data_IF_468446997460
#
_entry.id   IF_468446997460
#
_cell.length_a   1.000
_cell.length_b   1.000
_cell.length_c   1.000
_cell.angle_alpha   90.00
_cell.angle_beta   90.00
_cell.angle_gamma   90.00
#
_symmetry.space_group_name_H-M   'P 1'
#
loop_
_entity.id
_entity.type
_entity.pdbx_description
1 polymer ?
#
# COMPACT_ATOMS: atom_id res chain seq x y z
N UNK A 1 -13.50 -5.94 -10.11
CA UNK A 1 -12.49 -5.40 -9.40
C UNK A 1 -12.26 -4.03 -9.66
N UNK A 2 -12.37 -3.44 -10.64
CA UNK A 2 -12.12 -2.05 -10.50
C UNK A 2 -13.83 -1.35 -10.45
N UNK A 3 -14.64 -1.50 -11.12
CA UNK A 3 -16.15 -1.45 -10.73
C UNK A 3 -16.28 -1.60 -9.23
N UNK A 4 -15.88 -3.02 -9.13
CA UNK A 4 -16.70 -2.92 -7.49
C UNK A 4 -15.67 -2.22 -6.56
N UNK A 5 -14.78 -2.16 -6.56
CA UNK A 5 -13.83 -0.52 -5.60
C UNK A 5 -14.49 0.72 -5.91
N UNK A 6 -14.65 0.96 -7.03
CA UNK A 6 -15.30 2.70 -6.84
C UNK A 6 -16.83 2.16 -6.43
N UNK A 7 -17.36 1.42 -6.67
CA UNK A 7 -18.98 1.14 -6.13
C UNK A 7 -18.70 0.97 -4.65
N UNK A 8 -17.82 0.35 -3.76
CA UNK A 8 -17.42 0.11 -2.55
C UNK A 8 -17.90 1.29 -1.29
N UNK A 9 -17.55 2.30 -1.28
CA UNK A 9 -17.94 3.91 -0.94
C UNK A 9 -19.06 4.33 -1.20
N UNK A 10 -19.84 3.88 -2.36
CA UNK A 10 -21.33 4.66 -2.96
C UNK A 10 -22.13 3.60 -2.77
N UNK A 11 -22.40 2.92 -2.08
CA UNK A 11 -23.51 1.53 -1.88
C UNK A 11 -23.63 1.27 -0.77
N UNK A 12 -22.47 2.08 0.69
CA UNK A 12 -23.10 2.31 1.53
C UNK A 12 -23.92 3.48 2.32
N UNK A 13 -24.83 2.73 3.57
CA UNK A 13 -25.87 3.77 4.16
C UNK A 13 -24.70 5.08 4.97
N UNK A 14 -23.42 4.73 5.59
CA UNK A 14 -22.22 5.37 6.21
C UNK A 14 -21.69 5.83 4.65
N UNK A 15 -22.06 5.60 3.38
CA UNK A 15 -20.56 6.16 2.48
C UNK A 15 -19.76 7.84 2.54
N UNK A 16 -21.27 8.60 2.61
CA UNK A 16 -20.31 10.06 2.65
C UNK A 16 -19.78 10.25 4.06
N UNK A 17 -20.41 9.62 5.15
CA UNK A 17 -20.14 9.94 6.34
C UNK A 17 -18.31 9.60 6.55
N UNK A 18 -18.10 8.49 5.79
CA UNK A 18 -16.65 7.91 5.52
C UNK A 18 -16.06 8.65 4.78
N UNK A 19 -16.45 8.82 3.48
CA UNK A 19 -16.27 9.84 3.04
C UNK A 19 -15.43 11.31 3.24
N UNK A 20 -16.28 11.59 4.15
CA UNK A 20 -16.40 12.98 4.56
C UNK A 20 -15.45 13.24 6.14
N UNK A 21 -14.90 12.29 6.64
CA UNK A 21 -14.60 11.96 7.64
C UNK A 21 -13.12 11.46 7.16
N UNK A 22 -13.00 10.45 6.20
CA UNK A 22 -11.30 10.41 5.76
C UNK A 22 -10.94 11.00 4.96
N UNK A 23 -11.76 12.10 4.25
CA UNK A 23 -11.26 12.99 3.66
C UNK A 23 -10.46 14.36 4.46
N UNK A 24 -11.45 14.57 5.83
CA UNK A 24 -10.83 15.71 6.52
C UNK A 24 -9.56 14.63 7.08
N UNK A 25 -9.64 14.18 7.58
CA UNK A 25 -8.46 13.11 8.13
C UNK A 25 -7.18 13.26 7.12
N UNK A 26 -7.51 12.99 6.03
CA UNK A 26 -6.17 12.90 5.05
C UNK A 26 -5.75 14.56 4.42
N UNK A 27 -6.84 15.23 5.02
CA UNK A 27 -6.76 16.77 4.90
C UNK A 27 -5.48 17.11 5.53
N UNK A 28 -6.10 16.68 7.03
CA UNK A 28 -5.04 17.20 7.79
C UNK A 28 -3.76 16.16 8.46
N UNK A 29 -3.92 14.71 7.41
CA UNK A 29 -2.38 14.30 8.00
C UNK A 29 -1.43 14.32 8.32
N UNK A 30 -0.85 15.65 7.96
CA UNK A 30 0.62 16.34 8.38
C UNK A 30 -0.30 16.38 9.84
N UNK A 31 -0.67 16.15 10.68
CA UNK A 31 -0.92 15.71 11.76
C UNK A 31 -0.98 14.23 11.98
N UNK A 32 0.15 13.67 13.01
CA UNK A 32 0.39 12.79 13.42
C UNK A 32 -0.96 11.51 13.55
N UNK A 33 -2.42 11.92 14.47
CA UNK A 33 -3.28 11.61 14.76
C UNK A 33 -4.31 11.23 13.38
N UNK A 34 -4.95 12.01 13.05
CA UNK A 34 -5.37 11.84 11.49
C UNK A 34 -4.63 11.09 10.60
N UNK A 35 -3.33 11.34 10.40
CA UNK A 35 -2.41 10.04 9.60
C UNK A 35 -2.56 8.58 10.02
N UNK A 36 -2.16 8.48 11.02
CA UNK A 36 -3.10 7.07 11.75
C UNK A 36 -4.19 6.81 12.08
N UNK A 37 -5.04 7.64 12.30
CA UNK A 37 -6.28 7.01 11.92
C UNK A 37 -7.20 6.98 10.55
N UNK A 38 -6.00 7.49 9.41
CA UNK A 38 -6.66 7.14 7.76
C UNK A 38 -5.73 5.44 7.82
N UNK A 39 -4.69 5.65 8.26
CA UNK A 39 -3.77 4.22 8.50
C UNK A 39 -4.20 3.06 8.31
N UNK A 40 -5.05 3.14 9.93
CA UNK A 40 -5.71 2.48 10.41
C UNK A 40 -7.12 1.92 9.74
N UNK A 41 -7.14 2.85 8.91
CA UNK A 41 -9.10 2.88 8.59
C UNK A 41 -9.08 1.88 6.93
N UNK A 42 -7.14 2.39 6.36
CA UNK A 42 -6.94 1.08 5.13
C UNK A 42 -6.86 -0.27 5.70
N UNK A 43 -6.32 -0.40 7.04
CA UNK A 43 -6.19 -1.73 7.79
C UNK A 43 -7.16 -2.43 7.51
N UNK A 44 -8.14 -1.86 8.19
CA UNK A 44 -9.72 -2.16 8.65
C UNK A 44 -10.19 -2.74 7.54
N UNK A 45 -10.04 -1.76 6.09
CA UNK A 45 -11.05 -1.86 4.83
C UNK A 45 -9.55 -3.52 4.38
N UNK A 46 -8.85 -3.85 4.37
CA UNK A 46 -8.19 -4.61 3.72
C UNK A 46 -8.32 -6.05 4.90
N UNK A 47 -8.51 -5.71 6.08
CA UNK A 47 -8.67 -6.90 7.08
C UNK A 47 -10.29 -7.40 6.69
N UNK A 48 -11.27 -6.59 6.29
CA UNK A 48 -12.54 -6.96 5.60
C UNK A 48 -12.91 -7.59 4.68
N UNK A 49 -12.21 -7.04 3.21
CA UNK A 49 -12.20 -7.13 2.24
C UNK A 49 -11.51 -8.69 1.97
N UNK A 50 -10.44 -8.47 2.87
CA UNK A 50 -9.55 -10.04 3.15
C UNK A 50 -10.64 -11.31 3.17
N UNK A 51 -11.58 -11.27 4.23
CA UNK A 51 -12.35 -11.78 4.27
C UNK A 51 -13.83 -12.52 3.42
N UNK A 52 -13.81 -11.17 2.40
CA UNK A 52 -14.86 -11.47 1.84
C UNK A 52 -16.45 -10.31 2.04
N UNK A 53 -15.88 -9.43 3.35
CA UNK A 53 -16.79 -8.13 3.71
C UNK A 53 -16.56 -6.95 2.90
N UNK A 54 -17.53 -6.89 2.41
CA UNK A 54 -17.41 -5.76 1.37
C UNK A 54 -18.01 -4.68 2.05
N UNK A 55 -19.17 -4.41 3.42
CA UNK A 55 -19.21 -3.05 3.43
C UNK A 55 -18.29 -2.46 4.24
N UNK A 56 -17.81 -1.21 3.97
CA UNK A 56 -17.44 0.09 4.10
C UNK A 56 -17.16 0.18 5.93
N UNK A 57 -15.86 -0.45 6.89
CA UNK A 57 -15.66 0.26 8.05
C UNK A 57 -16.36 1.44 7.87
N UNK A 58 -16.76 1.18 9.54
CA UNK A 58 -16.85 2.81 10.02
C UNK A 58 -15.84 3.74 11.17
N UNK A 59 -15.41 5.06 11.01
CA UNK A 59 -14.90 5.40 11.88
C UNK A 59 -14.71 5.49 13.43
N UNK A 60 -14.60 4.71 13.88
CA UNK A 60 -15.14 3.75 15.72
C UNK A 60 -14.01 3.54 16.09
N UNK A 61 -14.03 3.25 17.66
CA UNK A 61 -13.09 2.84 18.32
C UNK A 61 -11.50 3.14 17.55
N UNK A 62 -11.54 4.45 18.50
CA UNK A 62 -10.40 5.24 17.80
C UNK A 62 -9.08 5.47 17.99
N UNK A 63 -9.23 4.71 19.20
CA UNK A 63 -8.02 4.22 19.77
C UNK A 63 -7.30 3.06 19.32
N UNK A 64 -7.81 1.59 19.07
CA UNK A 64 -7.50 0.57 18.62
C UNK A 64 -7.12 1.11 17.20
N UNK A 65 -8.29 2.07 16.05
CA UNK A 65 -8.11 2.68 15.13
C UNK A 65 -6.37 2.92 14.81
N UNK A 66 -5.89 3.74 15.28
CA UNK A 66 -4.61 4.95 15.94
C UNK A 66 -3.50 4.02 16.12
N UNK A 67 -3.96 3.17 17.00
CA UNK A 67 -2.94 1.93 17.16
C UNK A 67 -2.45 0.82 16.33
N UNK A 68 -3.95 0.19 15.54
CA UNK A 68 -3.45 -0.05 14.58
C UNK A 68 -3.20 0.59 13.18
N UNK A 69 -3.00 1.82 12.82
CA UNK A 69 -2.35 2.58 11.62
C UNK A 69 -0.86 3.10 12.41
N UNK A 70 -0.58 3.18 13.77
CA UNK A 70 0.53 3.34 14.19
C UNK A 70 1.98 2.06 13.93
N UNK A 71 1.19 0.89 13.81
CA UNK A 71 1.76 -0.30 13.77
C UNK A 71 1.63 -0.50 12.04
N UNK A 72 1.10 0.07 11.36
CA UNK A 72 0.92 -0.25 9.91
C UNK A 72 2.02 0.47 9.33
N UNK A 73 2.13 2.39 10.08
CA UNK A 73 2.85 2.93 9.58
C UNK A 73 4.27 2.35 9.90
N UNK A 74 4.63 2.01 10.95
CA UNK A 74 5.87 1.10 11.55
C UNK A 74 6.59 0.14 10.47
N UNK A 75 5.15 -0.67 10.24
CA UNK A 75 6.11 -1.63 9.34
C UNK A 75 6.15 -0.88 7.58
N UNK A 76 5.85 0.12 7.40
CA UNK A 76 6.04 0.66 6.38
C UNK A 76 7.35 1.73 6.12
N UNK A 77 7.15 2.31 7.41
CA UNK A 77 8.75 3.10 7.64
C UNK A 77 9.92 1.78 7.61
N UNK A 78 9.70 0.72 8.62
CA UNK A 78 10.77 0.13 8.09
C UNK A 78 11.14 -0.91 6.84
N UNK A 79 10.02 -0.56 6.01
CA UNK A 79 10.19 -1.29 4.43
C UNK A 79 11.11 0.08 3.91
N UNK A 80 10.59 1.02 4.19
CA UNK A 80 11.16 2.78 3.08
C UNK A 80 12.67 2.96 4.27
N UNK A 81 13.08 1.85 5.19
CA UNK A 81 14.74 2.66 5.48
C UNK A 81 15.55 2.14 4.93
N UNK A 82 15.44 0.65 3.67
CA UNK A 82 16.18 -0.08 2.80
C UNK A 82 16.44 0.61 1.48
N UNK A 83 15.52 1.42 1.01
CA UNK A 83 16.25 2.04 0.30
C UNK A 83 16.61 3.66 0.05
N UNK A 84 16.06 4.14 1.76
CA UNK A 84 16.46 5.49 1.99
C UNK A 84 18.13 5.06 2.53
N UNK A 85 18.33 3.88 3.17
CA UNK A 85 19.69 3.77 3.42
C UNK A 85 20.58 3.74 2.50
N UNK A 86 20.55 3.00 1.33
CA UNK A 86 21.41 2.93 -0.02
C UNK A 86 21.34 3.90 -0.59
N UNK A 87 20.06 4.91 -1.28
CA UNK A 87 20.54 6.17 -1.66
C UNK A 87 21.11 7.27 -0.26
N UNK A 88 21.31 6.80 0.41
CA UNK A 88 22.44 7.52 1.76
C UNK A 88 23.75 7.19 0.94
N UNK A 89 23.85 6.25 1.32
CA UNK A 89 25.17 5.42 1.26
C UNK A 89 25.42 6.41 -0.20
N UNK A 90 25.04 6.46 -1.24
CA UNK A 90 25.36 6.37 -2.85
C UNK A 90 25.48 7.63 -2.37
N UNK A 91 24.47 8.71 -1.98
CA UNK A 91 24.37 10.41 -2.31
C UNK A 91 25.79 10.60 -1.35
N UNK A 92 25.94 10.32 -0.18
CA UNK A 92 27.52 10.84 0.70
C UNK A 92 28.86 10.27 -0.24
N UNK A 93 28.82 8.83 -0.64
CA UNK A 93 30.16 8.32 -0.86
C UNK A 93 30.20 9.28 -2.77
N UNK A 94 28.86 9.72 -3.43
CA UNK A 94 29.22 10.34 -4.40
C UNK A 94 29.92 11.64 -3.65
N UNK A 95 28.86 12.30 -2.65
CA UNK A 95 29.18 13.89 -2.27
C UNK A 95 30.79 14.23 -2.61
N UNK A 96 31.45 13.02 -1.30
CA UNK A 96 32.72 13.02 -0.72
C UNK A 96 33.61 13.22 -2.07
N UNK A 97 33.44 12.23 -3.01
CA UNK A 97 34.00 11.69 -4.51
C UNK A 97 34.09 13.16 -4.77
N UNK A 98 33.15 13.97 -5.26
CA UNK A 98 32.78 14.88 -5.90
C UNK A 98 33.22 15.93 -5.23
N UNK A 99 33.97 16.27 -3.61
CA UNK A 99 34.02 16.94 -3.38
C UNK A 99 36.12 17.06 -2.82
N UNK A 100 36.76 16.09 -3.63
CA UNK A 100 38.04 15.82 -3.59
C UNK A 100 38.73 16.85 -4.03
N UNK A 101 38.17 17.51 -5.25
CA UNK A 101 38.95 18.58 -5.98
C UNK A 101 39.71 18.21 -7.29
N UNK A 102 39.63 16.48 -7.25
CA UNK A 102 39.96 15.83 -8.45
C UNK A 102 39.06 15.43 -9.67
N UNK A 103 39.23 15.77 -10.87
CA UNK A 103 37.95 15.68 -11.88
C UNK A 103 37.53 13.92 -12.46
N UNK A 104 38.69 13.36 -11.85
CA UNK A 104 38.45 11.73 -12.35
C UNK A 104 37.63 11.41 -10.71
N UNK A 105 37.86 11.56 -9.52
CA UNK A 105 37.20 11.38 -8.56
C UNK A 105 35.74 11.65 -8.62
N UNK A 106 35.68 12.90 -9.15
CA UNK A 106 34.38 13.67 -9.47
C UNK A 106 33.35 12.90 -10.44
N UNK A 107 33.92 12.66 -11.08
CA UNK A 107 33.22 12.20 -12.92
C UNK A 107 32.82 10.43 -11.83
N UNK A 108 33.99 10.09 -11.04
CA UNK A 108 33.54 8.37 -10.60
C UNK A 108 32.17 8.68 -9.45
N UNK A 109 32.58 9.99 -8.76
CA UNK A 109 31.33 10.03 -7.67
C UNK A 109 30.05 10.60 -8.59
N UNK A 110 29.91 10.77 -9.49
CA UNK A 110 28.85 11.55 -9.99
C UNK A 110 28.40 10.36 -10.82
N UNK A 111 28.85 9.30 -11.88
CA UNK A 111 28.39 8.23 -12.16
C UNK A 111 27.52 6.86 -10.42
N UNK A 112 28.82 6.90 -9.57
CA UNK A 112 28.29 6.55 -8.64
C UNK A 112 26.97 6.90 -7.82
N UNK A 113 26.15 8.07 -7.37
CA UNK A 113 25.43 9.06 -7.44
C UNK A 113 24.12 8.20 -8.14
N UNK A 114 24.11 8.46 -10.08
CA UNK A 114 23.27 7.98 -10.89
C UNK A 114 23.39 6.00 -10.72
N UNK A 115 23.90 5.70 -10.68
CA UNK A 115 23.97 4.14 -10.32
C UNK A 115 22.79 4.08 -9.24
N UNK A 116 23.23 4.72 -8.13
CA UNK A 116 22.57 4.95 -6.57
C UNK A 116 20.98 5.47 -6.47
N UNK A 117 20.54 5.99 -7.66
CA UNK A 117 19.34 6.50 -8.22
C UNK A 117 18.60 5.82 -8.43
N UNK A 118 19.23 5.17 -9.49
CA UNK A 118 18.60 3.86 -10.20
C UNK A 118 18.13 2.52 -9.56
N UNK A 119 19.05 2.12 -8.68
CA UNK A 119 19.17 1.21 -7.15
C UNK A 119 18.09 1.53 -6.77
N UNK A 120 17.94 3.03 -6.18
CA UNK A 120 17.25 3.70 -4.73
C UNK A 120 15.95 3.23 -5.59
N UNK A 121 15.56 3.84 -7.20
CA UNK A 121 14.33 3.64 -7.47
C UNK A 121 13.67 1.98 -7.83
N UNK A 122 15.04 0.83 -8.40
CA UNK A 122 14.14 -0.22 -7.99
C UNK A 122 13.81 -0.90 -6.60
N UNK A 123 14.78 -0.70 -5.68
CA UNK A 123 13.91 -0.70 -4.83
C UNK A 123 12.87 0.08 -4.04
N UNK A 124 12.93 1.18 -4.56
CA UNK A 124 11.10 1.96 -3.81
C UNK A 124 10.31 1.03 -4.83
N UNK A 125 10.28 0.96 -5.83
CA UNK A 125 9.57 0.12 -6.80
C UNK A 125 9.00 -1.39 -5.97
N UNK A 126 10.20 -1.99 -5.46
CA UNK A 126 9.59 -3.58 -4.89
C UNK A 126 9.62 -3.03 -3.97
N UNK A 127 9.90 -1.86 -2.43
CA UNK A 127 9.04 -1.75 -1.31
C UNK A 127 7.73 -1.76 -1.81
N UNK A 128 7.22 -0.77 -3.02
CA UNK A 128 5.85 -0.16 -3.01
C UNK A 128 4.54 -1.18 -3.57
N UNK A 129 5.57 -2.35 -3.89
CA UNK A 129 5.49 -3.87 -4.27
C UNK A 129 4.61 -4.40 -3.15
N UNK A 130 5.65 -4.39 -2.47
CA UNK A 130 6.02 -5.57 -0.91
C UNK A 130 5.15 -5.23 0.07
N UNK A 131 5.17 -3.71 0.23
CA UNK A 131 3.98 -3.12 1.21
C UNK A 131 2.56 -3.86 1.32
N UNK A 132 1.71 -3.60 0.47
CA UNK A 132 0.77 -3.99 0.48
C UNK A 132 0.28 -5.47 1.42
N UNK A 133 1.09 -6.11 0.80
CA UNK A 133 0.86 -7.71 1.21
C UNK A 133 1.39 -7.64 2.84
N UNK A 134 2.63 -6.63 2.98
CA UNK A 134 2.98 -6.77 4.14
C UNK A 134 1.65 -6.20 5.36
N UNK A 135 1.00 -5.20 4.85
CA UNK A 135 -0.01 -4.78 5.40
C UNK A 135 -1.17 -5.93 5.78
N UNK A 136 -0.98 -6.67 4.64
CA UNK A 136 -2.26 -7.86 4.15
C UNK A 136 -1.91 -8.31 5.59
N UNK A 137 -1.12 -8.93 5.53
CA UNK A 137 -0.66 -9.94 6.33
C UNK A 137 -0.59 -9.53 7.94
N UNK A 138 -0.51 -8.55 8.34
CA UNK A 138 -0.71 -7.63 9.59
C UNK A 138 -2.15 -7.39 9.88
N UNK A 139 -2.94 -7.56 8.91
CA UNK A 139 -4.38 -6.63 8.95
C UNK A 139 -4.85 -7.96 9.40
N UNK A 140 -4.98 -9.28 8.83
CA UNK A 140 -5.06 -10.42 9.12
C UNK A 140 -4.74 -11.46 10.17
N UNK A 141 -3.55 -11.10 10.80
CA UNK A 141 -2.53 -11.75 12.30
C UNK A 141 -3.03 -10.70 13.01
N UNK A 142 -3.08 -9.63 13.11
CA UNK A 142 -2.72 -8.85 14.39
C UNK A 142 -1.76 -8.88 14.80
N UNK A 143 -0.16 -8.72 13.92
CA UNK A 143 0.96 -9.23 14.53
C UNK A 143 1.47 -8.39 13.57
N UNK A 144 1.89 -7.74 14.52
CA UNK A 144 2.99 -6.80 13.64
C UNK A 144 4.68 -7.43 12.77
N UNK A 145 4.96 -8.63 13.16
CA UNK A 145 5.65 -9.51 13.18
C UNK A 145 5.40 -9.96 11.58
N UNK A 146 4.08 -10.31 11.21
CA UNK A 146 3.70 -11.15 10.05
C UNK A 146 4.15 -10.16 9.05
N UNK A 147 4.30 -9.07 9.16
CA UNK A 147 4.19 -8.29 7.93
C UNK A 147 5.91 -8.43 7.00
N UNK A 148 6.44 -8.90 8.13
CA UNK A 148 7.94 -9.32 7.56
C UNK A 148 8.50 -11.12 7.20
N UNK A 149 7.21 -12.00 6.94
CA UNK A 149 7.86 -13.15 7.05
C UNK A 149 8.15 -13.53 5.85
N UNK A 150 8.98 -14.01 5.62
CA UNK A 150 9.35 -13.98 4.24
C UNK A 150 8.61 -15.15 3.74
N UNK A 151 8.48 -16.01 4.51
CA UNK A 151 7.66 -17.30 3.75
C UNK A 151 6.54 -17.43 2.83
N UNK A 152 5.90 -15.93 3.66
CA UNK A 152 4.54 -15.49 3.30
C UNK A 152 4.42 -14.29 1.86
N UNK A 153 5.84 -13.37 2.65
CA UNK A 153 5.75 -12.49 1.40
C UNK A 153 6.33 -13.37 0.21
N UNK A 154 7.35 -13.92 -0.05
CA UNK A 154 7.44 -14.74 -1.45
C UNK A 154 6.59 -15.48 -1.99
N UNK A 155 5.86 -16.48 -0.97
CA UNK A 155 4.55 -16.79 -1.77
C UNK A 155 3.92 -15.81 -2.40
N UNK A 156 2.95 -14.79 -1.78
CA UNK A 156 2.62 -13.92 -1.96
C UNK A 156 2.98 -13.25 -3.26
N UNK A 157 4.32 -12.39 -3.13
CA UNK A 157 4.57 -11.32 -4.38
C UNK A 157 5.09 -12.34 -5.81
N UNK A 158 5.33 -13.42 -5.33
CA UNK A 158 4.99 -13.96 -6.81
C UNK A 158 3.74 -14.48 -7.85
N UNK A 159 2.61 -14.26 -6.27
CA UNK A 159 1.70 -14.65 -7.32
C UNK A 159 0.88 -14.02 -8.32
N UNK A 160 0.33 -14.20 -9.44
CA UNK A 160 -0.11 -13.56 -10.44
C UNK A 160 -1.35 -13.00 -10.00
N UNK A 161 -2.00 -13.29 -9.22
CA UNK A 161 -3.69 -12.79 -8.34
C UNK A 161 -2.79 -11.60 -7.83
N UNK A 162 -1.98 -11.79 -7.14
CA UNK A 162 -1.53 -10.28 -6.02
C UNK A 162 -1.03 -9.51 -7.29
N UNK A 163 -0.35 -10.05 -8.20
CA UNK A 163 0.20 -9.37 -9.26
C UNK A 163 -0.34 -8.40 -9.96
N UNK A 164 -1.60 -9.09 -10.61
CA UNK A 164 -2.85 -8.27 -11.21
C UNK A 164 -3.64 -7.37 -9.98
N UNK A 165 -4.01 -7.53 -9.21
CA UNK A 165 -4.48 -6.61 -7.93
C UNK A 165 -3.69 -5.90 -7.62
N UNK A 166 -2.27 -5.66 -7.46
CA UNK A 166 -1.43 -4.37 -6.88
C UNK A 166 -1.54 -4.14 -8.73
N UNK A 167 -1.41 -4.05 -9.75
CA UNK A 167 -1.34 -3.58 -10.62
C UNK A 167 -2.61 -2.84 -11.09
N UNK A 168 -4.01 -3.34 -10.86
CA UNK A 168 -5.22 -2.46 -10.54
C UNK A 168 -5.15 -1.72 -9.84
N UNK A 169 -4.79 -2.09 -8.11
CA UNK A 169 -4.20 -0.75 -7.43
C UNK A 169 -3.61 0.43 -8.02
N UNK A 170 -2.47 0.12 -7.69
CA UNK A 170 -1.55 0.83 -8.62
C UNK A 170 -2.47 1.88 -9.78
N UNK A 171 -3.52 1.37 -10.81
CA UNK A 171 -3.92 2.41 -11.76
C UNK A 171 -5.13 3.13 -11.29
N UNK A 172 -5.88 2.73 -10.21
CA UNK A 172 -6.34 3.57 -9.26
C UNK A 172 -6.08 4.83 -8.55
N UNK A 173 -4.63 4.49 -8.39
CA UNK A 173 -3.66 5.38 -7.17
C UNK A 173 -3.73 6.78 -8.34
N UNK A 174 -3.34 6.01 -9.67
CA UNK A 174 -2.45 6.97 -10.87
C UNK A 174 -3.91 7.95 -11.28
N UNK A 175 -4.73 7.24 -11.60
CA UNK A 175 -6.61 8.32 -11.90
C UNK A 175 -6.40 9.25 -10.61
N UNK A 176 -6.48 8.85 -9.86
CA UNK A 176 -6.67 9.55 -8.54
C UNK A 176 -5.74 10.51 -8.13
N UNK A 177 -3.97 10.46 -8.65
CA UNK A 177 -2.84 11.39 -9.00
C UNK A 177 -3.52 12.21 -10.43
N UNK A 178 -3.99 12.05 -11.44
CA UNK A 178 -4.40 12.82 -12.61
C UNK A 178 -5.43 14.00 -12.13
N UNK A 179 -6.26 13.09 -11.68
CA UNK A 179 -7.68 13.77 -10.66
C UNK A 179 -7.07 15.03 -9.99
N UNK A 180 -6.40 14.68 -9.31
CA UNK A 180 -6.05 15.64 -8.26
C UNK A 180 -5.00 16.93 -8.81
N UNK A 181 -4.85 16.67 -9.95
CA UNK A 181 -3.56 17.20 -10.30
C UNK A 181 -4.52 18.44 -11.41
N UNK A 182 -5.46 18.01 -11.67
CA UNK A 182 -6.68 18.61 -12.89
C UNK A 182 -7.22 19.94 -11.74
N UNK A 183 -7.59 19.01 -10.49
CA UNK A 183 -8.16 19.81 -9.50
C UNK A 183 -7.32 20.92 -9.01
N UNK A 184 -5.91 20.92 -8.49
CA UNK A 184 -5.02 21.86 -8.17
C UNK A 184 -5.03 23.21 -9.53
N UNK A 185 -5.58 23.16 -10.49
CA UNK A 185 -5.64 24.28 -11.13
C UNK A 185 -6.56 25.86 -10.08
N UNK A 186 -7.05 25.33 -9.13
CA UNK A 186 -7.87 26.49 -8.13
C UNK A 186 -7.21 25.99 -6.70
N UNK A 187 -5.85 26.67 -6.36
CA UNK A 187 -4.76 25.95 -5.46
C UNK A 187 -5.50 25.73 -4.08
N UNK A 188 -6.19 26.14 -3.77
CA UNK A 188 -7.16 25.90 -2.03
C UNK A 188 -8.01 24.88 -2.04
N UNK A 189 -9.02 25.11 -3.42
CA UNK A 189 -10.16 24.56 -3.53
C UNK A 189 -9.79 23.12 -4.15
N UNK A 190 -8.57 22.87 -5.01
CA UNK A 190 -8.02 22.00 -5.49
C UNK A 190 -7.13 20.92 -4.74
N UNK A 191 -6.62 22.06 -3.55
CA UNK A 191 -5.87 20.86 -2.75
C UNK A 191 -6.73 20.35 -1.67
N UNK A 192 -7.85 20.94 -1.46
CA UNK A 192 -8.64 20.13 -0.30
C UNK A 192 -9.59 18.88 -1.22
N UNK A 193 -10.10 19.24 -2.73
CA UNK A 193 -10.74 18.08 -3.04
C UNK A 193 -9.60 16.92 -3.34
N UNK A 194 -8.08 17.16 -3.12
CA UNK A 194 -7.30 16.73 -3.40
C UNK A 194 -7.24 15.63 -2.46
N UNK A 195 -7.40 15.92 -1.20
CA UNK A 195 -7.68 14.88 0.24
C UNK A 195 -8.49 14.41 0.04
N UNK A 196 -9.71 14.48 -0.26
CA UNK A 196 -10.74 13.39 -0.73
C UNK A 196 -10.96 12.52 -1.76
N UNK A 197 -10.20 12.84 -2.72
CA UNK A 197 -9.80 12.01 -3.90
C UNK A 197 -8.79 10.83 -3.44
N UNK A 198 -7.69 11.06 -3.00
CA UNK A 198 -6.70 10.97 -2.11
C UNK A 198 -7.33 9.76 -1.02
N UNK A 199 -8.06 9.93 -0.13
CA UNK A 199 -8.25 9.19 0.68
C UNK A 199 -9.17 7.85 0.01
N UNK A 200 -10.71 8.20 -1.00
CA UNK A 200 -11.33 7.71 -1.51
C UNK A 200 -10.34 6.58 -2.50
N UNK A 201 -9.23 7.24 -3.36
CA UNK A 201 -8.59 6.23 -4.16
C UNK A 201 -7.71 5.44 -3.36
N UNK A 202 -7.20 5.68 -2.13
CA UNK A 202 -6.18 5.28 -1.09
C UNK A 202 -7.28 3.73 -0.80
N UNK A 203 -8.65 4.17 -0.02
CA UNK A 203 -9.78 2.82 -0.05
C UNK A 203 -10.01 1.82 -0.99
N UNK A 204 -10.46 2.36 -2.12
CA UNK A 204 -10.25 1.52 -3.03
C UNK A 204 -9.26 0.54 -3.81
N UNK A 205 -8.09 1.41 -3.68
CA UNK A 205 -6.50 0.28 -3.75
C UNK A 205 -6.47 -0.59 -2.75
N UNK A 206 -6.69 -0.25 -1.34
CA UNK A 206 -6.72 -1.20 -0.50
C UNK A 206 -7.83 -2.31 -0.49
N UNK A 207 -9.15 -1.71 -0.79
CA UNK A 207 -10.36 -2.75 -1.37
C UNK A 207 -9.77 -4.23 -1.95
N UNK A 208 -9.04 -3.52 -3.46
CA UNK A 208 -8.62 -4.55 -4.48
C UNK A 208 -7.29 -5.38 -3.52
N UNK A 209 -6.71 -4.66 -2.91
CA UNK A 209 -5.38 -5.65 -2.23
C UNK A 209 -5.97 -6.60 -1.18
N UNK A 210 -6.94 -6.52 -0.67
CA UNK A 210 -7.52 -7.02 0.77
C UNK A 210 -8.11 -8.77 -0.01
N UNK A 211 -9.40 -8.07 -1.09
CA UNK A 211 -9.34 -9.31 -2.04
C UNK A 211 -8.58 -10.26 -2.56
N UNK A 212 -7.64 -9.76 -3.48
CA UNK A 212 -6.91 -10.44 -4.10
C UNK A 212 -5.95 -11.34 -2.54
N UNK A 213 -5.90 -10.54 -1.63
CA UNK A 213 -5.19 -11.55 -0.19
C UNK A 213 -6.18 -12.71 -0.02
N UNK A 214 -7.31 -12.11 0.46
CA UNK A 214 -8.35 -13.53 0.68
C UNK A 214 -8.32 -14.46 -0.37
N UNK A 215 -8.49 -14.11 -1.72
CA UNK A 215 -8.24 -14.98 -2.76
C UNK A 215 -6.80 -16.17 -2.55
N UNK A 216 -5.65 -15.53 -2.49
CA UNK A 216 -4.42 -16.03 -2.49
C UNK A 216 -4.50 -17.61 -0.81
N UNK A 217 -5.63 -16.83 0.17
CA UNK A 217 -5.02 -17.20 1.61
C UNK A 217 -6.12 -18.20 1.70
N UNK A 218 -7.50 -18.03 0.94
CA UNK A 218 -8.76 -18.64 1.49
C UNK A 218 -9.41 -19.29 -0.06
N UNK A 219 -8.06 -19.47 -1.06
CA UNK A 219 -8.75 -20.88 -2.00
C UNK A 219 -9.53 -22.00 -1.83
N UNK A 220 -9.98 -21.99 -2.29
CA UNK A 220 -11.19 -22.90 -1.94
C UNK A 220 -10.38 -24.51 -2.10
N UNK A 221 -10.01 -25.25 -1.07
CA UNK A 221 -9.30 -26.41 -1.75
C UNK A 221 -9.86 -27.37 -2.76
N UNK A 222 -8.93 -27.17 -4.31
CA UNK A 222 -9.13 -27.84 -5.71
C UNK A 222 -9.57 -29.04 -4.73
N UNK A 223 -10.86 -29.57 -4.87
CA UNK A 223 -11.03 -30.47 -4.71
C UNK A 223 -11.21 -31.85 -5.32
N UNK A 224 -10.11 -32.90 -4.41
CA UNK A 224 -9.14 -33.37 -4.68
C UNK A 224 -10.46 -34.63 -5.74
N UNK A 225 -9.64 -34.98 -6.84
CA UNK A 225 -10.75 -35.95 -7.81
C UNK A 225 -11.15 -36.89 -6.61
N UNK A 226 -11.93 -37.25 -6.65
CA UNK A 226 -12.77 -38.09 -5.93
C UNK A 226 -11.94 -39.42 -6.71
N UNK A 227 -11.14 -39.79 -5.72
CA UNK A 227 -10.27 -41.51 -6.03
C UNK A 227 -11.80 -42.52 -6.48
N UNK A 228 -11.74 -42.57 -7.82
CA UNK A 228 -13.34 -43.11 -8.56
C UNK A 228 -12.72 -44.07 -8.36
N UNK A 229 -13.71 -45.23 -6.96
CA UNK A 229 -13.15 -46.80 -6.85
C UNK A 229 -13.05 -47.31 -7.76
N UNK A 230 -11.86 -47.89 -7.62
CA UNK A 230 -11.38 -49.34 -8.67
C UNK A 230 -11.60 -50.25 -7.52
N UNK A 231 -12.87 -50.87 -7.96
CA UNK A 231 -13.59 -52.45 -7.50
C UNK A 231 -14.67 -52.77 -8.96
N UNK A 232 -13.56 -53.33 -9.82
CA UNK A 232 -14.57 -54.53 -10.08
C UNK A 232 -13.55 -55.18 -11.09
N UNK A 233 -12.66 -56.24 -10.77
CA UNK A 233 -12.83 -57.48 -11.47
C UNK A 233 -12.91 -59.09 -10.61
#
# INVERSE_FOLDING_TARGET
MISEAIRYLNESDDAVTTVLLGGVMTLFAFLLVPLFAVAGYLVRVLDRTARGDDEPPVFDEWGELIVDGLKASAIAFVYALVPTVVLLAFLVSGGLLGASGSDVLGAIGGIGVFVGLLVWLALTLLVAYAVPAAMANFAETRHIGAGFEPATMRRVLVDRTYATGWLTAFAIIVVGGVVSSLLNVVPILGFIASAFVGFYTAVAAYYVIGHTWGEIQHAPMKEQPAVRGQVEI
#
